data_IF_410402289951
#
_entry.id   IF_410402289951
#
_cell.length_a   1.000
_cell.length_b   1.000
_cell.length_c   1.000
_cell.angle_alpha   90.00
_cell.angle_beta   90.00
_cell.angle_gamma   90.00
#
_symmetry.space_group_name_H-M   'P 1'
#
loop_
_entity.id
_entity.type
_entity.pdbx_description
1 polymer ?
#
# COMPACT_ATOMS: atom_id res chain seq x y z
N UNK A 1 19.27 3.85 -7.46
CA UNK A 1 18.44 3.33 -6.45
C UNK A 1 17.20 4.07 -5.56
N UNK A 2 17.67 5.60 -5.22
CA UNK A 2 17.10 6.63 -5.63
C UNK A 2 15.42 6.12 -6.02
N UNK A 3 15.13 6.26 -7.26
CA UNK A 3 13.71 6.32 -8.34
C UNK A 3 12.97 4.81 -7.47
N UNK A 4 13.94 3.52 -7.06
CA UNK A 4 13.56 2.77 -6.57
C UNK A 4 12.40 2.88 -5.38
N UNK A 5 13.24 3.18 -4.00
CA UNK A 5 12.53 3.81 -3.33
C UNK A 5 11.82 4.93 -3.14
N UNK A 6 11.60 6.16 -3.91
CA UNK A 6 10.80 6.86 -4.34
C UNK A 6 9.65 5.94 -4.62
N UNK A 7 9.36 5.33 -5.74
CA UNK A 7 8.50 4.41 -6.22
C UNK A 7 7.78 3.28 -4.83
N UNK A 8 8.97 3.34 -4.07
CA UNK A 8 8.13 2.32 -2.61
C UNK A 8 7.73 2.98 -2.11
N UNK A 9 7.84 4.14 -1.95
CA UNK A 9 6.94 5.31 -0.75
C UNK A 9 5.72 5.89 -1.34
N UNK A 10 5.86 6.06 -2.94
CA UNK A 10 4.25 6.21 -3.23
C UNK A 10 3.51 5.29 -3.40
N UNK A 11 4.29 3.97 -3.84
CA UNK A 11 3.46 2.89 -3.81
C UNK A 11 2.86 2.26 -2.34
N UNK A 12 3.31 2.40 -1.00
CA UNK A 12 3.15 2.33 0.60
C UNK A 12 1.81 3.11 0.91
N UNK A 13 1.99 4.64 0.19
CA UNK A 13 1.00 5.55 0.34
C UNK A 13 -0.08 5.14 -0.05
N UNK A 14 -0.25 5.20 -1.54
CA UNK A 14 -1.32 4.95 -2.49
C UNK A 14 -2.06 3.34 -1.90
N UNK A 15 -1.09 2.31 -1.40
CA UNK A 15 -1.73 1.26 -1.46
C UNK A 15 -2.62 1.53 0.39
N UNK A 16 -1.53 2.09 1.23
CA UNK A 16 -2.03 2.75 2.78
C UNK A 16 -4.24 3.20 2.01
N UNK A 17 -4.15 3.85 1.19
CA UNK A 17 -5.09 4.89 0.94
C UNK A 17 -6.05 3.94 0.40
N UNK A 18 -5.61 2.87 -0.47
CA UNK A 18 -6.91 2.20 -1.31
C UNK A 18 -7.32 1.47 -0.41
N UNK A 19 -6.42 0.68 0.42
CA UNK A 19 -6.64 -0.03 1.83
C UNK A 19 -8.31 0.50 2.25
N UNK A 20 -7.88 1.54 2.88
CA UNK A 20 -8.64 2.54 3.63
C UNK A 20 -10.25 2.69 2.79
N UNK A 21 -9.68 2.87 1.75
CA UNK A 21 -11.34 2.98 0.97
C UNK A 21 -11.91 1.93 0.66
N UNK A 22 -10.54 0.81 0.43
CA UNK A 22 -11.51 -0.42 0.12
C UNK A 22 -12.21 -0.79 1.34
N UNK A 23 -11.86 -1.25 2.71
CA UNK A 23 -12.37 -1.23 3.84
C UNK A 23 -13.72 -0.64 4.07
N UNK A 24 -13.46 0.97 3.87
CA UNK A 24 -14.73 1.42 3.81
C UNK A 24 -15.77 1.13 2.94
N UNK A 25 -15.91 0.84 1.86
CA UNK A 25 -16.50 0.37 0.61
C UNK A 25 -17.31 -1.05 1.28
N UNK A 26 -16.24 -1.73 1.73
CA UNK A 26 -17.15 -3.18 1.88
C UNK A 26 -18.07 -3.38 3.24
N UNK A 27 -17.40 -1.96 4.29
CA UNK A 27 -18.14 -1.50 5.54
C UNK A 27 -19.47 -1.05 4.92
N UNK A 28 -19.62 -0.35 3.89
CA UNK A 28 -20.67 0.45 3.55
C UNK A 28 -21.67 -0.58 3.28
N UNK A 29 -21.24 -1.53 2.14
CA UNK A 29 -21.88 -2.79 1.85
C UNK A 29 -21.34 -3.89 1.59
N UNK A 30 -21.09 -4.77 2.41
CA UNK A 30 -20.77 -6.36 2.80
C UNK A 30 -20.77 -7.14 1.54
N UNK A 31 -19.61 -7.40 0.89
CA UNK A 31 -19.44 -7.88 -0.17
C UNK A 31 -18.94 -6.89 -2.03
N UNK A 32 -19.39 -5.68 -1.43
CA UNK A 32 -19.10 -4.93 -2.42
C UNK A 32 -17.57 -5.40 -3.10
N UNK A 33 -16.83 -4.70 -2.22
CA UNK A 33 -15.18 -5.07 -2.90
C UNK A 33 -15.18 -6.41 -3.20
N UNK A 34 -15.23 -7.17 -2.32
CA UNK A 34 -15.25 -8.35 -2.37
C UNK A 34 -15.89 -9.63 -3.65
N UNK A 35 -16.42 -8.17 -4.48
CA UNK A 35 -17.23 -8.79 -5.47
C UNK A 35 -16.18 -8.58 -6.77
N UNK A 36 -15.36 -7.56 -6.57
CA UNK A 36 -14.66 -7.02 -8.08
C UNK A 36 -13.17 -7.13 -7.97
N UNK A 37 -12.80 -7.30 -6.34
CA UNK A 37 -11.06 -7.13 -6.14
C UNK A 37 -11.07 -7.82 -4.95
N UNK A 38 -10.39 -8.72 -5.05
CA UNK A 38 -9.34 -9.53 -3.47
C UNK A 38 -8.94 -8.40 -2.69
N UNK A 39 -8.74 -8.15 -1.74
CA UNK A 39 -8.37 -7.07 -0.90
C UNK A 39 -7.32 -7.13 -0.45
N UNK A 40 -7.44 -8.48 0.40
CA UNK A 40 -5.90 -9.46 0.70
C UNK A 40 -4.59 -9.16 -0.26
N UNK A 41 -4.65 -8.85 -1.78
CA UNK A 41 -3.33 -8.78 -2.85
C UNK A 41 -3.10 -6.89 -2.08
N UNK A 42 -4.41 -6.54 -2.34
CA UNK A 42 -3.19 -4.64 -2.30
C UNK A 42 -3.31 -4.65 -0.78
N UNK A 43 -3.38 -5.54 0.41
CA UNK A 43 -2.74 -5.22 1.80
C UNK A 43 -1.61 -5.80 1.93
N UNK A 44 -1.20 -6.77 0.85
CA UNK A 44 0.29 -7.76 0.53
C UNK A 44 0.82 -6.89 0.29
N UNK A 45 0.11 -5.65 -0.80
CA UNK A 45 1.59 -4.96 -1.19
C UNK A 45 1.40 -3.68 -0.41
N UNK A 46 0.53 -3.64 0.21
CA UNK A 46 0.57 -2.30 1.46
C UNK A 46 1.82 -2.74 2.30
N UNK A 47 1.81 -4.01 3.19
CA UNK A 47 2.44 -4.85 3.81
C UNK A 47 4.22 -4.91 3.65
N UNK A 48 4.25 -5.45 1.83
CA UNK A 48 5.39 -5.37 1.41
C UNK A 48 6.28 -4.49 1.95
N UNK A 49 5.43 -3.15 0.65
CA UNK A 49 6.12 -1.98 0.82
C UNK A 49 6.21 -1.21 1.86
N UNK A 50 6.00 -1.13 3.38
CA UNK A 50 6.04 -0.58 4.64
C UNK A 50 7.20 -1.70 5.02
N UNK A 51 7.59 -2.69 4.63
CA UNK A 51 8.61 -3.61 5.34
C UNK A 51 9.53 -2.75 4.55
N UNK A 52 9.14 -2.50 2.95
CA UNK A 52 10.56 -2.10 2.44
C UNK A 52 10.98 -0.65 3.00
N UNK A 53 9.80 0.10 3.65
CA UNK A 53 9.86 1.47 3.39
C UNK A 53 10.89 1.78 5.62
N UNK A 54 9.87 0.48 6.07
CA UNK A 54 10.79 0.72 7.46
C UNK A 54 12.15 0.74 7.55
N UNK A 55 12.55 -0.49 6.83
CA UNK A 55 14.14 -1.30 6.94
C UNK A 55 14.92 -0.39 5.63
N UNK A 56 13.81 0.92 5.13
CA UNK A 56 15.32 1.82 4.13
C UNK A 56 15.50 3.11 4.71
N UNK A 57 16.88 3.09 5.24
CA UNK A 57 17.32 4.26 6.08
C UNK A 57 17.00 5.37 5.34
N UNK A 58 16.89 6.41 6.40
CA UNK A 58 16.87 7.95 5.64
C UNK A 58 17.54 8.50 4.70
N UNK A 59 19.07 8.29 5.07
CA UNK A 59 20.44 8.63 3.79
C UNK A 59 19.80 7.44 2.69
N UNK A 60 19.02 6.82 2.16
CA UNK A 60 18.91 6.07 1.16
C UNK A 60 18.08 7.29 -0.20
N UNK A 61 17.43 7.82 0.72
CA UNK A 61 16.46 9.11 0.27
C UNK A 61 17.48 10.49 -0.10
N UNK A 62 18.78 10.97 0.34
CA UNK A 62 19.64 12.12 0.16
C UNK A 62 20.89 11.83 -0.76
N UNK A 63 21.09 11.16 -1.22
CA UNK A 63 21.66 10.69 -2.60
C UNK A 63 21.02 10.90 -3.58
#
# INVERSE_FOLDING_TARGET
>A
MKYFYQCNNELFRISGILTLILFLLETLKDGYVSFFINPVIILVIFFISGVIWLFTPERAFSE
#
